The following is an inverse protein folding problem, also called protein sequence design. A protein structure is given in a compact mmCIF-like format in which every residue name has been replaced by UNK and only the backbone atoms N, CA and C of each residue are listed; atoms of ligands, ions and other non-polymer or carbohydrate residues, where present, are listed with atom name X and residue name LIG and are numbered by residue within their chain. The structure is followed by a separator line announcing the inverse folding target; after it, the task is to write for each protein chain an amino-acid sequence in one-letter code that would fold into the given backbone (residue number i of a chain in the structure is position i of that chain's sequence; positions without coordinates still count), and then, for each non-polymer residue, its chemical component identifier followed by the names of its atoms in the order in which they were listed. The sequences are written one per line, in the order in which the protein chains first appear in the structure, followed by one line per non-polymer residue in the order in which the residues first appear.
data_IF_092540983270
#
_entry.id   IF_092540983270
#
_cell.length_a   1.000
_cell.length_b   1.000
_cell.length_c   1.000
_cell.angle_alpha   90.00
_cell.angle_beta   90.00
_cell.angle_gamma   90.00
#
_symmetry.space_group_name_H-M   'P 1'
#
loop_
_entity.id
_entity.type
_entity.pdbx_description
1 polymer ?
#
# COMPACT_ATOMS: atom_id res chain seq x y z
N UNK A 1 11.87 -20.30 13.88
CA UNK A 1 11.58 -19.72 12.29
C UNK A 1 11.90 -20.82 11.35
N UNK A 2 10.90 -20.52 10.39
CA UNK A 2 11.29 -21.55 9.27
C UNK A 2 12.47 -22.07 8.98
N UNK A 3 13.10 -20.82 8.61
CA UNK A 3 14.80 -20.95 8.71
C UNK A 3 15.73 -22.19 9.43
N UNK A 4 15.51 -21.90 10.81
CA UNK A 4 16.08 -22.64 11.86
C UNK A 4 15.29 -24.11 11.77
N UNK A 5 14.01 -24.82 11.27
CA UNK A 5 13.72 -25.84 10.67
C UNK A 5 14.07 -26.48 9.89
N UNK A 6 14.85 -25.66 9.11
CA UNK A 6 15.77 -26.23 7.37
C UNK A 6 17.39 -26.58 7.74
N UNK A 7 17.52 -25.77 8.98
CA UNK A 7 18.99 -26.14 9.62
C UNK A 7 19.93 -24.87 8.86
N UNK A 8 19.51 -23.83 8.61
CA UNK A 8 19.95 -22.94 8.03
C UNK A 8 20.28 -21.58 9.27
N UNK A 9 21.60 -20.89 9.35
CA UNK A 9 21.79 -19.97 10.44
C UNK A 9 21.83 -18.81 9.79
N UNK A 10 21.10 -17.91 9.87
CA UNK A 10 20.96 -16.56 9.16
C UNK A 10 21.60 -15.79 10.51
N UNK A 11 22.24 -14.41 10.11
CA UNK A 11 22.72 -13.55 10.99
C UNK A 11 21.46 -12.72 11.37
N UNK A 12 21.66 -12.38 12.74
CA UNK A 12 20.26 -11.38 12.89
C UNK A 12 20.80 -10.15 13.58
N UNK A 13 20.46 -8.90 13.15
CA UNK A 13 20.76 -7.54 14.00
C UNK A 13 19.56 -6.97 14.33
N UNK A 14 19.34 -6.21 15.37
CA UNK A 14 19.15 -5.37 16.12
C UNK A 14 18.65 -4.07 15.76
N UNK A 15 19.86 -3.75 15.20
CA UNK A 15 19.97 -2.31 14.24
C UNK A 15 20.19 -2.49 13.02
N UNK A 16 19.11 -2.21 11.94
CA UNK A 16 19.49 -2.04 10.40
C UNK A 16 20.87 -1.82 9.81
N UNK A 17 21.61 -0.76 10.60
CA UNK A 17 22.65 -0.13 10.31
C UNK A 17 23.72 -1.14 9.89
N UNK A 18 24.34 -2.36 11.24
CA UNK A 18 24.71 -2.91 11.32
C UNK A 18 24.62 -4.05 10.21
N UNK A 19 23.32 -4.68 9.61
CA UNK A 19 23.05 -5.08 8.58
C UNK A 19 23.69 -4.45 7.22
N UNK A 20 23.52 -3.58 7.34
CA UNK A 20 23.65 -2.05 6.10
C UNK A 20 25.08 -2.28 5.54
N UNK A 21 26.26 -2.56 6.97
CA UNK A 21 27.43 -2.71 6.77
C UNK A 21 27.83 -4.15 6.26
N UNK A 22 27.49 -4.75 6.02
CA UNK A 22 27.64 -6.38 5.40
C UNK A 22 28.35 -6.39 4.17
N UNK A 23 29.07 -7.07 3.64
CA UNK A 23 29.66 -6.74 2.30
C UNK A 23 29.26 -8.05 1.71
N UNK A 24 28.17 -8.98 2.53
CA UNK A 24 28.09 -9.72 1.48
C UNK A 24 26.46 -9.85 1.18
N UNK A 25 26.05 -8.58 1.57
CA UNK A 25 24.42 -8.67 1.52
C UNK A 25 24.52 -7.28 0.29
N UNK A 26 23.89 -7.48 -0.62
CA UNK A 26 23.30 -7.30 -2.30
C UNK A 26 22.47 -6.50 -2.34
N UNK A 27 21.23 -6.59 -1.52
CA UNK A 27 20.14 -6.35 -1.28
C UNK A 27 19.28 -6.33 -0.12
N UNK A 28 18.35 -5.42 -0.11
CA UNK A 28 17.55 -5.59 1.28
C UNK A 28 16.05 -5.46 0.64
N UNK A 29 14.78 -6.08 2.02
CA UNK A 29 14.06 -6.15 1.68
C UNK A 29 13.74 -5.37 3.18
N UNK A 30 12.89 -3.77 2.92
CA UNK A 30 11.90 -3.01 3.97
C UNK A 30 10.82 -3.30 4.40
N UNK A 31 10.07 -4.01 5.52
CA UNK A 31 8.55 -4.75 5.84
C UNK A 31 8.80 -3.57 7.16
N UNK A 32 9.44 -2.86 7.33
CA UNK A 32 9.44 -1.88 8.74
C UNK A 32 7.85 -1.17 8.84
N UNK A 33 7.36 -0.41 9.95
CA UNK A 33 6.05 0.17 10.09
C UNK A 33 6.71 1.79 8.63
N UNK A 34 5.51 2.15 8.72
CA UNK A 34 5.53 3.34 7.29
C UNK A 34 6.72 4.06 7.66
N UNK A 35 6.71 4.84 8.66
CA UNK A 35 7.60 6.07 8.76
C UNK A 35 9.26 5.24 9.24
N UNK A 36 9.61 4.60 9.07
CA UNK A 36 10.78 3.50 8.81
C UNK A 36 11.22 3.65 7.39
N UNK A 37 9.91 3.37 6.12
CA UNK A 37 10.22 2.91 5.00
C UNK A 37 11.65 3.71 4.01
N UNK A 38 11.21 4.97 3.95
CA UNK A 38 12.46 5.90 3.09
C UNK A 38 13.31 6.40 3.34
N UNK A 39 13.37 5.78 4.81
CA UNK A 39 14.73 6.71 6.00
C UNK A 39 15.57 5.13 5.57
N UNK A 40 14.92 3.91 5.65
CA UNK A 40 16.43 2.89 5.55
C UNK A 40 16.58 2.40 4.24
N UNK A 41 15.36 3.00 3.15
CA UNK A 41 15.67 2.71 1.53
C UNK A 41 17.10 3.52 1.39
N UNK A 42 17.15 5.09 1.94
CA UNK A 42 18.06 5.88 1.41
C UNK A 42 19.19 5.35 2.27
N UNK A 43 19.31 4.84 3.43
CA UNK A 43 20.46 4.31 3.76
C UNK A 43 21.47 3.04 3.47
N UNK A 44 20.19 1.99 2.83
CA UNK A 44 20.54 1.12 1.97
C UNK A 44 21.37 1.23 0.82
N UNK A 45 20.51 2.35 0.06
CA UNK A 45 21.15 3.18 -1.26
C UNK A 45 22.64 3.78 -0.77
N UNK A 46 22.70 4.46 0.37
CA UNK A 46 24.09 4.95 0.38
C UNK A 46 25.04 3.96 1.36
N UNK A 47 24.58 2.59 1.38
CA UNK A 47 25.76 1.80 1.46
C UNK A 47 25.73 0.61 0.45
N UNK A 48 24.98 0.96 -0.57
CA UNK A 48 25.56 0.40 -2.16
C UNK A 48 24.65 -0.69 -1.98
N UNK A 49 23.54 -0.52 -1.79
CA UNK A 49 22.13 -1.96 -1.46
C UNK A 49 21.26 -1.83 -2.61
N UNK A 50 20.47 -2.64 -3.04
CA UNK A 50 19.69 -2.16 -3.96
C UNK A 50 18.63 -2.74 -2.73
N UNK A 51 16.94 -2.36 -3.31
CA UNK A 51 16.14 -2.27 -2.13
C UNK A 51 14.79 -2.99 -2.74
N UNK A 52 13.97 -3.34 -2.11
CA UNK A 52 12.51 -3.51 -2.40
C UNK A 52 12.15 -3.20 -0.97
N UNK A 53 11.85 -2.53 -0.89
CA UNK A 53 10.53 -1.62 -0.37
C UNK A 53 9.06 -1.84 -0.18
N UNK A 54 8.26 -2.39 1.15
CA UNK A 54 7.30 -2.64 1.81
C UNK A 54 6.36 -1.54 1.10
N UNK A 55 4.73 -1.21 0.79
CA UNK A 55 4.15 -0.34 0.79
C UNK A 55 3.53 0.32 2.13
N UNK A 56 3.35 1.81 1.87
CA UNK A 56 3.54 2.76 1.14
C UNK A 56 5.20 3.01 1.06
N UNK A 57 5.45 3.54 0.28
CA UNK A 57 7.08 4.01 -0.18
C UNK A 57 7.87 4.67 0.68
N UNK A 58 6.87 5.97 1.21
CA UNK A 58 7.19 6.73 2.35
C UNK A 58 6.03 7.26 3.11
N UNK A 59 6.45 7.64 4.42
CA UNK A 59 5.08 8.07 5.07
C UNK A 59 4.72 9.57 5.00
N UNK A 60 5.54 10.17 4.12
CA UNK A 60 4.97 11.28 3.46
C UNK A 60 5.96 12.13 1.97
N UNK A 61 5.11 12.86 1.32
CA UNK A 61 6.15 13.06 0.21
C UNK A 61 7.15 13.51 0.24
N UNK A 62 8.24 14.34 1.05
CA UNK A 62 9.30 15.16 1.40
C UNK A 62 10.34 14.09 1.03
N UNK A 63 10.18 12.82 2.01
CA UNK A 63 10.62 11.52 2.43
C UNK A 63 10.80 10.60 0.86
N UNK A 64 9.54 10.42 0.24
CA UNK A 64 9.60 9.87 -0.64
C UNK A 64 10.51 10.21 -1.67
N UNK A 65 10.81 11.28 -2.20
CA UNK A 65 11.41 12.12 -2.73
C UNK A 65 12.69 12.53 -2.64
N UNK A 66 12.81 12.34 -1.38
CA UNK A 66 14.78 12.29 -0.85
C UNK A 66 15.55 10.47 -1.22
N UNK A 67 13.92 9.19 -1.20
CA UNK A 67 14.44 8.32 -1.58
C UNK A 67 15.03 8.23 -2.84
N UNK A 68 13.78 8.86 -4.14
CA UNK A 68 14.37 8.72 -5.23
C UNK A 68 15.39 9.45 -5.59
N UNK A 69 15.78 10.41 -5.41
CA UNK A 69 16.76 11.27 -4.97
C UNK A 69 18.51 9.96 -4.67
N UNK A 70 18.06 9.53 -3.52
CA UNK A 70 19.15 8.30 -2.86
C UNK A 70 19.32 7.19 -4.31
N UNK A 71 18.34 6.94 -4.48
CA UNK A 71 18.16 5.67 -5.79
C UNK A 71 18.91 6.15 -6.35
N UNK A 72 18.35 7.25 -7.31
CA UNK A 72 19.46 8.08 -8.47
C UNK A 72 20.85 8.45 -8.38
N UNK A 73 21.27 8.58 -7.06
CA UNK A 73 22.36 9.19 -6.81
C UNK A 73 23.89 8.10 -6.35
N UNK A 74 23.20 7.07 -6.13
CA UNK A 74 24.01 5.92 -5.51
C UNK A 74 23.87 4.88 -7.19
N UNK A 75 23.01 4.93 -8.00
CA UNK A 75 22.75 3.67 -8.77
C UNK A 75 22.28 2.67 -8.79
N UNK A 76 21.19 2.88 -7.56
CA UNK A 76 20.52 1.29 -7.17
C UNK A 76 18.66 1.49 -7.49
N UNK A 77 18.78 -0.02 -7.76
CA UNK A 77 17.06 -0.38 -8.09
C UNK A 77 17.10 0.12 -6.51
N UNK A 78 15.47 0.91 -6.73
CA UNK A 78 14.25 0.42 -5.70
C UNK A 78 12.88 0.04 -6.02
N UNK A 79 12.68 -0.86 -5.40
CA UNK A 79 11.41 -1.55 -5.92
C UNK A 79 10.46 -1.42 -5.00
N UNK A 80 8.79 -0.74 -4.97
CA UNK A 80 7.56 -0.61 -4.21
C UNK A 80 7.23 -2.01 -4.00
N UNK A 81 6.69 -2.53 -3.12
CA UNK A 81 5.78 -3.44 -2.43
C UNK A 81 4.38 -3.18 -3.22
N UNK A 82 4.71 -2.70 -4.67
CA UNK A 82 2.89 -2.54 -5.56
C UNK A 82 2.51 -3.89 -6.21
N UNK A 83 2.65 -5.11 -6.22
CA UNK A 83 2.27 -6.43 -6.54
C UNK A 83 1.18 -6.30 -7.34
N UNK A 84 0.18 -5.76 -7.47
CA UNK A 84 -0.42 -5.97 -8.33
C UNK A 84 -0.36 -5.67 -9.83
N UNK A 85 0.86 -4.51 -9.98
CA UNK A 85 1.38 -4.65 -11.20
C UNK A 85 1.98 -5.56 -12.07
N UNK A 86 2.22 -6.59 -11.45
CA UNK A 86 2.95 -7.67 -11.73
C UNK A 86 1.76 -9.01 -11.89
N UNK A 87 0.65 -8.42 -11.60
CA UNK A 87 -0.89 -9.20 -11.80
C UNK A 87 -1.03 -9.71 -13.33
N UNK A 88 -1.11 -10.89 -13.69
CA UNK A 88 -1.08 -11.47 -15.19
C UNK A 88 -2.35 -10.98 -15.64
N UNK A 89 -3.57 -10.72 -14.84
CA UNK A 89 -4.99 -10.65 -15.53
C UNK A 89 -5.14 -8.90 -15.62
N UNK A 90 -4.41 -8.11 -14.43
CA UNK A 90 -4.20 -6.69 -14.19
C UNK A 90 -3.87 -6.34 -15.77
N UNK A 91 -2.56 -6.69 -16.51
CA UNK A 91 -2.05 -6.94 -17.55
C UNK A 91 -2.38 -6.64 -18.63
N UNK A 92 -3.10 -7.72 -18.56
CA UNK A 92 -3.85 -8.48 -19.67
C UNK A 92 -5.11 -7.28 -20.03
N UNK A 93 -5.98 -6.97 -19.00
CA UNK A 93 -7.10 -5.79 -18.91
C UNK A 93 -6.20 -4.81 -19.37
N UNK A 94 -5.64 -4.49 -19.05
CA UNK A 94 -4.83 -2.78 -19.46
C UNK A 94 -4.56 -3.01 -20.66
N UNK A 95 -3.56 -4.20 -21.73
CA UNK A 95 -3.78 -4.29 -23.10
C UNK A 95 -5.01 -4.52 -23.41
N UNK A 96 -6.29 -4.87 -23.16
CA UNK A 96 -7.32 -5.05 -23.35
C UNK A 96 -8.15 -3.44 -23.48
N UNK A 97 -7.62 -2.62 -22.30
CA UNK A 97 -8.44 -1.36 -22.59
C UNK A 97 -7.34 -0.32 -23.46
N UNK A 98 -6.24 -0.70 -23.62
CA UNK A 98 -5.21 0.43 -24.40
C UNK A 98 -5.51 0.00 -26.04
N UNK A 99 -6.27 -1.19 -26.12
CA UNK A 99 -7.07 -1.45 -27.17
C UNK A 99 -8.48 -1.12 -27.66
N UNK A 100 -8.82 0.24 -27.06
CA UNK A 100 -10.25 0.98 -27.10
C UNK A 100 -11.43 0.16 -26.64
N UNK A 101 -11.17 -1.19 -26.35
CA UNK A 101 -12.57 -2.19 -26.23
C UNK A 101 -13.59 -1.63 -24.86
N UNK A 102 -13.27 -0.45 -24.53
CA UNK A 102 -14.41 -0.16 -23.62
C UNK A 102 -14.57 1.50 -23.71
N UNK A 103 -13.90 2.07 -25.07
CA UNK A 103 -14.06 3.48 -25.14
C UNK A 103 -13.18 4.02 -24.45
N UNK A 104 -13.61 5.84 -24.27
CA UNK A 104 -12.33 6.05 -23.60
C UNK A 104 -12.67 6.10 -21.79
N UNK A 105 -11.59 6.07 -21.51
CA UNK A 105 -12.13 5.69 -19.84
C UNK A 105 -12.71 7.10 -19.45
N UNK A 106 -13.99 7.44 -18.66
CA UNK A 106 -14.78 8.00 -17.99
C UNK A 106 -14.31 8.39 -16.76
N UNK A 107 -13.92 7.36 -15.44
CA UNK A 107 -13.17 7.77 -14.29
C UNK A 107 -12.90 6.35 -13.86
N UNK A 108 -12.07 6.53 -13.02
CA UNK A 108 -11.15 5.53 -11.95
C UNK A 108 -11.65 5.37 -10.67
N UNK A 109 -12.04 4.10 -9.80
CA UNK A 109 -12.58 4.36 -8.80
C UNK A 109 -11.90 2.80 -8.03
N UNK A 110 -11.46 2.84 -7.05
CA UNK A 110 -10.78 2.34 -6.00
C UNK A 110 -11.51 2.29 -4.79
N UNK A 111 -11.41 1.45 -4.43
CA UNK A 111 -12.36 1.00 -3.41
C UNK A 111 -11.39 0.16 -2.22
N UNK A 112 -12.08 0.32 -0.78
CA UNK A 112 -11.63 -0.93 0.24
C UNK A 112 -12.28 -0.73 1.14
N UNK A 113 -13.34 -1.30 1.13
CA UNK A 113 -14.76 -1.62 2.21
C UNK A 113 -14.55 -2.55 2.97
N UNK A 114 -13.45 -2.55 3.87
CA UNK A 114 -13.21 -3.44 5.02
C UNK A 114 -13.51 -3.36 6.37
N UNK A 115 -14.37 -4.18 7.16
CA UNK A 115 -14.71 -3.88 8.43
C UNK A 115 -13.52 -3.97 9.24
N UNK A 116 -12.98 -2.96 9.80
CA UNK A 116 -12.25 -2.59 11.50
C UNK A 116 -12.86 -2.51 12.18
N UNK A 117 -12.13 -3.10 13.53
CA UNK A 117 -12.55 -3.05 14.83
C UNK A 117 -11.85 -1.32 15.27
N UNK A 118 -12.41 -0.70 16.73
CA UNK A 118 -11.57 0.00 17.43
C UNK A 118 -10.42 -0.37 17.73
N UNK A 119 -9.02 0.48 18.10
CA UNK A 119 -7.76 -0.07 18.55
C UNK A 119 -7.83 -0.13 20.09
N UNK A 120 -9.07 0.26 20.74
CA UNK A 120 -9.28 0.26 21.97
C UNK A 120 -8.64 2.10 22.57
N UNK A 121 -8.93 2.64 23.46
CA UNK A 121 -8.65 3.36 24.31
C UNK A 121 -7.91 2.98 25.76
N UNK A 122 -6.80 3.49 25.78
CA UNK A 122 -6.00 3.15 26.98
C UNK A 122 -5.60 4.35 28.19
N UNK A 123 -5.49 3.74 29.31
CA UNK A 123 -5.57 4.95 29.97
C UNK A 123 -3.31 4.66 30.72
N UNK A 124 -3.17 5.79 29.80
CA UNK A 124 -2.05 6.85 30.16
C UNK A 124 -0.81 5.64 29.31
N UNK A 125 0.15 5.88 29.54
CA UNK A 125 1.32 4.98 28.79
C UNK A 125 1.48 3.67 29.12
N UNK A 126 1.21 2.56 28.27
CA UNK A 126 1.30 1.54 28.58
C UNK A 126 3.22 1.01 28.31
N UNK A 127 3.34 -0.33 28.80
CA UNK A 127 4.13 -0.57 29.23
C UNK A 127 5.12 -1.15 28.25
N UNK A 128 6.39 -1.09 27.46
CA UNK A 128 6.96 -0.89 26.67
C UNK A 128 7.69 -2.80 26.81
N UNK A 129 7.35 -3.82 25.99
CA UNK A 129 7.87 -5.47 25.67
C UNK A 129 9.28 -5.03 25.87
N UNK A 130 10.29 -6.00 26.66
CA UNK A 130 11.42 -6.17 26.94
C UNK A 130 11.84 -6.54 26.39
N UNK A 131 11.35 -7.05 24.68
CA UNK A 131 12.48 -7.40 23.85
C UNK A 131 12.55 -6.41 22.45
N UNK A 132 11.92 -5.03 22.62
CA UNK A 132 11.88 -4.15 21.86
C UNK A 132 12.67 -2.65 22.37
N UNK A 133 13.36 -2.89 21.67
CA UNK A 133 14.57 -1.05 21.80
C UNK A 133 13.31 -0.14 21.16
N UNK A 134 12.09 0.68 21.88
CA UNK A 134 11.29 1.62 21.54
C UNK A 134 11.85 2.79 20.54
N UNK A 135 13.49 3.07 21.59
CA UNK A 135 14.10 4.49 20.64
C UNK A 135 14.00 4.06 19.30
N UNK A 136 14.76 2.59 18.94
CA UNK A 136 15.06 2.41 17.48
C UNK A 136 13.80 1.72 16.74
N UNK A 137 12.86 1.47 17.55
CA UNK A 137 11.46 1.34 16.86
C UNK A 137 10.80 2.59 16.37
N UNK A 138 10.75 3.74 17.30
CA UNK A 138 10.12 5.04 17.20
C UNK A 138 11.51 5.30 15.89
N UNK A 139 12.41 5.63 16.29
CA UNK A 139 13.45 6.37 15.35
C UNK A 139 13.07 7.41 14.29
N UNK A 140 12.99 7.82 13.05
CA UNK A 140 12.42 9.08 12.75
C UNK A 140 11.46 9.81 13.30
N UNK A 141 10.33 9.42 13.91
CA UNK A 141 9.28 9.78 14.48
C UNK A 141 9.20 10.16 15.62
N UNK A 142 8.43 10.95 16.36
CA UNK A 142 8.53 12.05 17.51
C UNK A 142 8.98 10.46 18.40
N UNK A 143 9.60 10.72 19.39
CA UNK A 143 9.46 9.98 20.72
C UNK A 143 8.53 9.83 21.43
N UNK A 144 7.18 9.27 22.05
CA UNK A 144 6.53 9.51 22.49
C UNK A 144 6.17 8.34 23.36
N UNK A 145 5.36 8.40 24.61
CA UNK A 145 4.79 7.63 25.30
C UNK A 145 4.17 6.64 24.83
N UNK A 146 4.58 5.24 24.61
CA UNK A 146 3.70 4.23 23.77
C UNK A 146 1.84 4.26 24.86
N UNK A 147 1.34 4.81 23.66
CA UNK A 147 -0.42 5.09 24.21
C UNK A 147 -1.42 3.98 22.95
N UNK A 148 -0.95 2.86 23.07
CA UNK A 148 -2.17 1.88 22.17
C UNK A 148 -1.83 0.49 22.63
N UNK A 149 -2.89 -0.24 22.48
CA UNK A 149 -3.09 -1.77 23.26
C UNK A 149 -1.79 -2.77 22.36
N UNK A 150 -2.05 -2.95 20.95
CA UNK A 150 -1.05 -3.63 20.23
C UNK A 150 0.10 -2.65 19.86
N UNK A 151 0.87 -3.30 20.09
CA UNK A 151 2.71 -1.86 20.13
C UNK A 151 2.91 -2.35 17.96
N UNK A 152 2.64 -3.56 17.62
CA UNK A 152 3.19 -4.15 16.12
C UNK A 152 1.79 -4.15 15.73
N UNK A 153 1.10 -3.34 15.72
CA UNK A 153 0.10 -3.25 14.92
C UNK A 153 -0.88 -1.86 14.67
N UNK A 154 -1.45 -1.43 15.82
CA UNK A 154 -2.05 -0.13 15.49
C UNK A 154 -1.43 1.07 15.59
N UNK A 155 0.17 1.27 15.40
CA UNK A 155 0.75 2.05 14.98
C UNK A 155 -0.27 2.83 13.41
N UNK A 156 -0.82 1.62 12.34
CA UNK A 156 -0.96 2.37 11.28
C UNK A 156 -2.44 3.35 11.74
N UNK A 157 -2.54 3.32 12.51
CA UNK A 157 -3.90 4.78 12.78
C UNK A 157 -3.81 5.45 13.33
N UNK A 158 -2.02 5.72 14.03
CA UNK A 158 -1.24 6.94 14.43
C UNK A 158 -0.72 7.66 13.54
N UNK A 159 -0.57 8.92 13.49
CA UNK A 159 -0.09 10.17 12.38
C UNK A 159 1.03 9.61 12.22
N UNK A 160 1.60 10.07 13.70
CA UNK A 160 3.29 9.46 13.99
C UNK A 160 3.91 8.38 12.96
N UNK A 161 3.50 7.33 12.95
CA UNK A 161 4.35 6.33 12.34
C UNK A 161 3.36 5.71 10.97
N UNK A 162 1.79 5.78 10.95
CA UNK A 162 1.32 5.65 9.81
C UNK A 162 0.38 6.52 9.46
N UNK A 163 -0.37 5.83 8.07
CA UNK A 163 -1.27 6.99 7.75
C UNK A 163 -2.51 6.37 7.48
N UNK A 164 -3.69 5.38 8.26
CA UNK A 164 -4.39 4.70 8.33
C UNK A 164 -4.53 3.81 6.91
N UNK A 165 -5.95 3.51 6.40
CA UNK A 165 -6.09 2.24 5.86
C UNK A 165 -5.45 3.07 4.13
N UNK A 166 -5.85 4.85 4.22
CA UNK A 166 -5.64 5.30 3.16
C UNK A 166 -4.13 4.79 2.40
N UNK A 167 -3.02 4.73 3.19
CA UNK A 167 -1.97 4.02 3.01
C UNK A 167 -1.55 2.96 3.07
N UNK A 168 -2.41 2.16 4.14
CA UNK A 168 -1.83 0.57 4.50
C UNK A 168 -2.54 0.08 3.09
N UNK A 169 -3.57 0.29 2.41
CA UNK A 169 -4.46 -0.35 1.44
C UNK A 169 -4.54 0.36 0.28
N UNK A 170 -5.00 1.71 0.61
CA UNK A 170 -5.57 2.70 -0.38
C UNK A 170 -4.53 2.75 -1.47
N UNK A 171 -3.34 2.41 -1.21
CA UNK A 171 -2.01 2.83 -2.19
C UNK A 171 -2.33 2.04 -3.10
N UNK A 172 -2.72 0.83 -3.13
CA UNK A 172 -2.98 -0.76 -4.11
C UNK A 172 -3.88 0.18 -4.98
N UNK A 173 -5.39 0.28 -4.49
CA UNK A 173 -6.24 1.24 -5.25
C UNK A 173 -5.98 1.91 -6.23
N UNK A 174 -5.31 2.87 -5.60
CA UNK A 174 -4.64 4.42 -6.13
C UNK A 174 -3.81 3.90 -7.28
N UNK A 175 -2.91 2.68 -7.06
CA UNK A 175 -1.69 2.46 -8.22
C UNK A 175 -2.11 1.63 -9.00
N UNK A 176 -3.10 0.83 -8.51
CA UNK A 176 -3.75 -0.16 -9.84
C UNK A 176 -4.61 0.84 -10.66
N UNK A 177 -5.68 1.62 -10.28
CA UNK A 177 -6.08 2.77 -11.34
C UNK A 177 -5.45 3.52 -12.02
N UNK A 178 -4.11 3.86 -11.20
CA UNK A 178 -3.29 4.76 -12.43
C UNK A 178 -2.51 4.04 -13.00
N UNK A 179 -2.39 2.93 -12.92
CA UNK A 179 -1.51 2.11 -13.65
C UNK A 179 -2.66 1.52 -15.02
N UNK A 180 -4.04 1.01 -14.55
CA UNK A 180 -4.49 1.11 -15.44
C UNK A 180 -5.68 1.78 -16.61
N UNK A 181 -5.77 3.14 -15.78
CA UNK A 181 -6.44 4.25 -16.67
C UNK A 181 -5.46 5.10 -17.25
N UNK A 182 -3.72 4.64 -17.13
CA UNK A 182 -2.57 5.29 -18.09
C UNK A 182 -2.31 6.32 -17.68
N UNK A 183 -2.82 6.43 -15.70
CA UNK A 183 -2.51 7.91 -15.14
C UNK A 183 -1.08 8.32 -14.96
N UNK A 184 -0.34 9.21 -15.82
CA UNK A 184 0.57 9.55 -15.31
C UNK A 184 0.76 10.74 -14.50
N UNK A 185 2.33 11.32 -13.72
CA UNK A 185 2.78 12.03 -13.07
C UNK A 185 1.89 12.28 -11.85
N UNK A 186 1.49 13.81 -11.63
CA UNK A 186 1.11 14.03 -10.36
C UNK A 186 -0.25 14.43 -10.98
N UNK A 187 -1.68 14.45 -10.11
CA UNK A 187 -2.80 15.02 -10.42
C UNK A 187 -2.44 16.30 -9.83
N UNK A 188 -3.38 17.31 -10.87
CA UNK A 188 -3.39 18.71 -10.37
C UNK A 188 -4.07 19.12 -9.29
N UNK A 189 -5.07 18.39 -8.65
CA UNK A 189 -5.60 18.80 -7.44
C UNK A 189 -5.46 17.30 -6.45
N UNK A 190 -6.24 17.39 -5.46
CA UNK A 190 -6.66 16.38 -4.32
C UNK A 190 -7.33 17.23 -3.61
N UNK A 191 -8.72 16.82 -3.56
CA UNK A 191 -9.63 16.65 -2.65
C UNK A 191 -9.79 16.02 -1.75
N UNK A 192 -9.77 16.03 -0.42
CA UNK A 192 -10.51 14.46 0.62
C UNK A 192 -10.99 14.95 1.91
N UNK A 193 -11.75 14.07 2.40
CA UNK A 193 -12.83 14.33 3.26
C UNK A 193 -13.16 12.99 4.16
N UNK A 194 -13.10 13.07 5.18
CA UNK A 194 -12.94 11.57 6.13
C UNK A 194 -13.36 11.83 7.84
N UNK A 195 -13.25 11.17 8.53
CA UNK A 195 -12.93 11.25 9.68
C UNK A 195 -13.12 9.96 10.43
N UNK A 196 -13.02 9.75 11.68
CA UNK A 196 -12.95 8.81 12.58
C UNK A 196 -14.30 7.85 13.19
N UNK A 197 -15.45 7.53 12.94
CA UNK A 197 -16.37 7.25 13.37
C UNK A 197 -17.08 5.86 13.89
N UNK A 198 -18.46 5.72 14.30
CA UNK A 198 -18.59 4.71 15.25
C UNK A 198 -17.86 3.79 16.46
N UNK A 199 -17.03 4.37 16.87
CA UNK A 199 -16.57 4.13 18.01
C UNK A 199 -15.73 5.42 18.88
N UNK A 200 -15.22 5.46 19.67
CA UNK A 200 -13.94 5.91 20.70
C UNK A 200 -13.12 5.38 20.59
N UNK A 201 -11.86 5.68 20.10
CA UNK A 201 -10.83 5.09 20.74
C UNK A 201 -9.12 6.16 20.56
N UNK A 202 -8.09 5.55 20.96
CA UNK A 202 -6.80 5.89 20.31
C UNK A 202 -6.60 6.14 18.86
N UNK A 203 -7.02 5.81 17.88
CA UNK A 203 -6.40 6.14 16.49
C UNK A 203 -7.02 7.41 15.75
N UNK A 204 -6.22 8.19 15.54
CA UNK A 204 -5.89 9.49 14.81
C UNK A 204 -6.68 9.57 13.77
N UNK A 205 -6.58 8.58 12.91
CA UNK A 205 -6.27 8.28 11.17
C UNK A 205 -8.00 8.26 11.03
N UNK A 206 -8.81 8.76 9.66
CA UNK A 206 -9.96 8.42 9.40
C UNK A 206 -9.86 6.70 9.32
N UNK A 207 -11.70 6.28 9.73
CA UNK A 207 -11.73 4.99 9.11
C UNK A 207 -13.15 5.31 8.22
N UNK A 208 -13.55 6.17 8.12
CA UNK A 208 -14.14 6.53 6.17
C UNK A 208 -13.68 7.55 6.16
N UNK A 209 -13.11 7.45 4.83
CA UNK A 209 -12.50 8.22 4.01
C UNK A 209 -13.14 8.28 2.42
N UNK A 210 -12.94 9.05 1.93
CA UNK A 210 -12.90 9.74 0.45
C UNK A 210 -11.76 10.54 0.03
N UNK A 211 -11.21 10.23 -1.24
CA UNK A 211 -10.36 11.37 -1.81
C UNK A 211 -10.71 11.27 -3.49
N UNK A 212 -10.46 12.34 -3.97
CA UNK A 212 -10.24 12.77 -5.37
C UNK A 212 -9.37 13.28 -5.95
N UNK A 213 -8.77 12.20 -7.00
CA UNK A 213 -7.11 13.06 -7.90
C UNK A 213 -7.78 13.55 -8.88
N UNK A 214 -7.81 14.45 -9.13
CA UNK A 214 -8.01 15.33 -10.54
C UNK A 214 -6.62 15.72 -11.66
N UNK A 215 -6.82 14.41 -12.65
CA UNK A 215 -5.95 14.13 -13.52
C UNK A 215 -7.29 14.49 -14.69
N UNK A 216 -6.45 13.51 -16.31
CA UNK A 216 -7.56 13.83 -17.20
C UNK A 216 -9.06 13.48 -16.92
N UNK A 217 -9.08 12.64 -16.13
CA UNK A 217 -10.14 11.51 -16.02
C UNK A 217 -10.09 11.76 -14.26
N UNK A 218 -11.20 11.60 -13.40
CA UNK A 218 -10.90 11.88 -11.82
C UNK A 218 -10.70 10.48 -11.70
N UNK A 219 -9.79 10.34 -10.76
CA UNK A 219 -9.48 9.18 -9.67
C UNK A 219 -10.04 8.89 -8.53
N UNK A 220 -11.43 7.90 -8.14
CA UNK A 220 -11.47 8.52 -6.91
C UNK A 220 -11.46 7.12 -5.76
N UNK A 221 -10.96 7.15 -4.67
CA UNK A 221 -10.87 6.60 -3.42
C UNK A 221 -11.60 5.85 -2.27
N UNK A 222 -11.50 5.17 -2.04
CA UNK A 222 -12.88 5.36 -1.03
C UNK A 222 -12.55 4.06 -0.49
N UNK A 223 -12.65 4.31 1.13
CA UNK A 223 -12.10 3.55 2.49
C UNK A 223 -13.56 3.44 3.13
N UNK A 224 -13.73 2.54 3.62
CA UNK A 224 -14.69 2.50 4.34
C UNK A 224 -14.29 0.77 5.53
N UNK A 225 -14.25 1.56 6.66
CA UNK A 225 -14.56 0.36 7.78
C UNK A 225 -15.25 -0.02 8.90
N UNK A 226 -16.88 1.09 8.76
CA UNK A 226 -17.33 0.79 9.23
C UNK A 226 -18.29 -0.55 8.50
N UNK A 227 -19.23 -1.42 9.05
CA UNK A 227 -20.02 -2.15 8.45
C UNK A 227 -21.67 -1.24 8.09
N UNK A 228 -22.24 -1.80 7.44
CA UNK A 228 -23.41 -1.20 6.84
C UNK A 228 -24.26 -0.60 7.45
N UNK A 229 -24.51 -1.51 8.73
CA UNK A 229 -25.74 -0.79 9.83
C UNK A 229 -24.68 -1.76 11.16
N UNK A 230 -25.68 -0.92 11.78
CA UNK A 230 -24.89 -1.27 13.20
C UNK A 230 -25.34 -2.86 13.74
N UNK A 231 -26.66 -3.36 12.80
CA UNK A 231 -26.71 -4.73 12.94
C UNK A 231 -26.11 -5.43 12.13
N UNK A 232 -26.03 -5.21 10.86
CA UNK A 232 -25.45 -5.45 9.72
C UNK A 232 -23.60 -5.62 9.75
N UNK A 233 -23.47 -6.94 10.18
CA UNK A 233 -21.90 -7.14 9.64
C UNK A 233 -21.33 -7.32 8.33
N UNK A 234 -22.15 -6.64 7.42
CA UNK A 234 -21.47 -6.99 5.87
C UNK A 234 -21.59 -5.28 5.82
N UNK A 235 -20.24 -5.31 4.76
CA UNK A 235 -19.56 -4.37 4.21
C UNK A 235 -20.63 -3.91 2.64
N UNK A 236 -20.63 -2.76 2.47
CA UNK A 236 -21.34 -2.07 1.70
C UNK A 236 -20.25 -2.36 -0.31
N UNK A 237 -20.53 -2.66 -1.28
CA UNK A 237 -19.98 -2.97 -2.41
C UNK A 237 -20.10 -1.28 -3.67
N UNK A 238 -19.65 -1.43 -4.41
CA UNK A 238 -20.21 -0.96 -5.89
C UNK A 238 -19.36 -1.90 -7.07
N UNK A 239 -20.76 -1.72 -7.76
CA UNK A 239 -20.62 -2.79 -9.01
C UNK A 239 -20.01 -4.34 -8.55
N UNK A 240 -20.21 -4.72 -7.38
CA UNK A 240 -20.29 -6.04 -7.05
C UNK A 240 -18.22 -5.85 -5.94
N UNK A 241 -17.93 -4.95 -5.98
CA UNK A 241 -16.55 -4.85 -5.35
C UNK A 241 -16.21 -3.77 -4.32
N UNK A 242 -15.78 -4.69 -3.16
CA UNK A 242 -15.75 -4.22 -2.14
C UNK A 242 -14.21 -3.95 -1.99
N UNK A 243 -13.00 -4.62 -2.07
CA UNK A 243 -11.61 -4.43 -2.74
C UNK A 243 -11.20 -4.33 -3.91
N UNK A 244 -10.77 -3.32 -4.23
CA UNK A 244 -10.02 -3.25 -5.83
C UNK A 244 -10.94 -2.17 -6.75
N UNK A 245 -10.93 -2.25 -7.60
CA UNK A 245 -11.07 -1.32 -8.26
C UNK A 245 -12.28 -1.24 -9.85
N UNK A 246 -13.01 -0.29 -10.15
CA UNK A 246 -13.87 -0.53 -11.03
C UNK A 246 -13.54 0.53 -11.84
N UNK A 247 -12.97 0.00 -13.40
CA UNK A 247 -12.50 1.30 -14.43
C UNK A 247 -13.76 1.52 -15.58
N UNK A 248 -14.49 2.68 -15.36
CA UNK A 248 -15.71 2.97 -16.28
C UNK A 248 -15.25 3.38 -17.65
N UNK A 249 -15.17 2.83 -18.91
CA UNK A 249 -15.61 3.62 -20.31
C UNK A 249 -16.39 3.60 -20.38
N UNK A 250 -16.33 4.07 -21.53
CA UNK A 250 -17.90 4.48 -22.30
C UNK A 250 -19.03 3.26 -23.06
N UNK A 251 -18.43 2.42 -22.82
CA UNK A 251 -18.88 0.81 -23.55
C UNK A 251 -18.83 0.15 -22.34
N UNK A 252 -18.47 -0.08 -21.53
CA UNK A 252 -18.94 -1.02 -20.45
C UNK A 252 -17.63 -0.43 -18.90
N UNK A 253 -17.60 -1.36 -18.13
CA UNK A 253 -17.03 -1.61 -17.05
C UNK A 253 -16.25 -2.57 -17.14
N UNK A 254 -14.93 -2.33 -16.75
CA UNK A 254 -14.18 -3.13 -15.61
C UNK A 254 -14.37 -3.14 -14.08
N UNK A 255 -14.36 -4.49 -13.26
CA UNK A 255 -14.39 -4.66 -11.61
C UNK A 255 -14.01 -5.98 -11.24
N UNK A 256 -12.96 -5.66 -10.48
CA UNK A 256 -11.85 -6.64 -10.05
C UNK A 256 -10.38 -5.95 -9.57
N UNK A 257 -9.69 -6.29 -9.26
CA UNK A 257 -8.18 -6.05 -8.34
C UNK A 257 -7.05 -7.33 -8.43
N UNK A 258 -6.60 -7.16 -7.18
CA UNK A 258 -5.88 -8.60 -7.32
C UNK A 258 -6.03 -9.73 -7.09
N UNK A 259 -5.42 -10.34 -8.29
CA UNK A 259 -6.37 -11.80 -8.60
C UNK A 259 -7.18 -11.63 -10.36
N UNK A 260 -6.83 -10.58 -10.77
CA UNK A 260 -8.03 -9.89 -12.07
C UNK A 260 -9.41 -9.12 -12.05
N UNK A 261 -10.06 -9.96 -12.72
CA UNK A 261 -11.33 -9.33 -12.26
C UNK A 261 -12.31 -9.55 -13.96
N UNK A 262 -13.47 -8.36 -13.94
CA UNK A 262 -14.56 -8.52 -15.42
C UNK A 262 -14.76 -7.59 -15.58
N UNK A 263 -14.66 -7.53 -17.17
CA UNK A 263 -15.24 -6.68 -18.11
C UNK A 263 -16.89 -6.71 -17.83
N UNK A 264 -17.77 -6.24 -17.73
CA UNK A 264 -18.89 -5.38 -18.19
C UNK A 264 -19.78 -4.75 -19.33
N UNK A 265 -20.74 -5.29 -19.78
CA UNK A 265 -21.34 -4.11 -20.75
C UNK A 265 -22.08 -3.22 -20.00
N UNK A 266 -22.58 -1.89 -20.29
CA UNK A 266 -23.78 -0.87 -19.86
C UNK A 266 -24.56 -1.79 -18.96
N UNK A 267 -25.18 -2.40 -19.50
CA UNK A 267 -26.38 -3.19 -18.78
C UNK A 267 -25.85 -4.56 -17.72
N UNK A 268 -24.51 -4.14 -17.46
CA UNK A 268 -24.21 -5.37 -15.90
C UNK A 268 -24.01 -6.83 -16.68
N UNK A 269 -23.75 -7.26 -17.96
CA UNK A 269 -23.45 -8.70 -18.37
C UNK A 269 -22.43 -8.75 -18.43
N UNK A 270 -22.00 -9.73 -18.19
CA UNK A 270 -20.12 -10.11 -18.25
C UNK A 270 -19.99 -10.29 -19.70
N UNK A 271 -19.18 -10.15 -20.08
CA UNK A 271 -18.50 -9.37 -21.10
C UNK A 271 -17.21 -10.52 -21.20
N UNK A 272 -15.85 -10.24 -20.50
CA UNK A 272 -14.62 -10.76 -20.58
C UNK A 272 -14.08 -10.73 -19.31
N UNK A 273 -13.86 -12.25 -18.99
CA UNK A 273 -12.89 -12.95 -17.55
C UNK A 273 -11.35 -12.17 -17.98
N UNK A 274 -10.75 -11.87 -17.18
CA UNK A 274 -9.25 -11.46 -16.75
C UNK A 274 -8.69 -12.28 -15.50
N UNK A 275 -8.68 -13.57 -15.51
CA UNK A 275 -7.98 -14.22 -14.25
C UNK A 275 -6.61 -13.78 -14.02
N UNK A 276 -6.26 -13.03 -12.85
CA UNK A 276 -4.99 -12.77 -12.26
C UNK A 276 -3.92 -13.90 -11.38
N UNK A 277 -3.17 -13.67 -11.27
CA UNK A 277 -2.01 -14.61 -10.34
C UNK A 277 -1.90 -13.67 -8.94
N UNK A 278 -2.26 -12.65 -8.90
CA UNK A 278 -1.95 -11.69 -7.77
C UNK A 278 -0.77 -11.16 -7.64
N UNK A 279 0.07 -10.87 -8.57
CA UNK A 279 1.10 -10.26 -8.36
C UNK A 279 2.13 -11.13 -8.12
N UNK A 280 2.30 -12.60 -8.50
CA UNK A 280 3.52 -13.88 -8.49
C UNK A 280 4.69 -13.56 -9.01
N UNK A 281 4.74 -12.88 -9.87
CA UNK A 281 6.29 -12.69 -10.57
C UNK A 281 6.92 -10.80 -9.78
N UNK A 282 5.88 -10.28 -8.96
CA UNK A 282 6.88 -9.09 -8.51
C UNK A 282 8.21 -8.91 -8.11
N UNK A 283 8.28 -10.10 -7.27
CA UNK A 283 9.71 -10.49 -6.30
C UNK A 283 10.86 -10.61 -7.67
N UNK A 284 10.92 -11.32 -8.88
CA UNK A 284 11.16 -12.32 -9.45
C UNK A 284 11.42 -10.80 -10.66
N UNK A 285 10.79 -10.04 -10.63
CA UNK A 285 11.17 -8.80 -11.55
C UNK A 285 12.03 -7.70 -10.85
N UNK A 286 12.35 -7.44 -9.59
CA UNK A 286 12.96 -7.23 -8.76
C UNK A 286 14.31 -7.84 -8.86
N UNK A 287 14.44 -8.67 -8.69
CA UNK A 287 16.06 -9.52 -8.74
C UNK A 287 16.76 -9.67 -10.06
N UNK A 288 15.37 -9.68 -11.65
CA UNK A 288 15.87 -8.97 -12.55
C UNK A 288 16.42 -8.45 -13.12
N UNK A 289 15.90 -6.89 -12.13
CA UNK A 289 16.36 -5.53 -12.50
C UNK A 289 17.81 -5.44 -11.61
N UNK A 290 18.16 -6.12 -10.37
CA UNK A 290 19.17 -6.03 -9.95
C UNK A 290 20.00 -6.59 -10.75
N UNK A 291 20.16 -7.94 -11.31
CA UNK A 291 20.82 -8.42 -11.96
C UNK A 291 21.37 -7.89 -13.62
N UNK A 292 20.49 -7.30 -13.79
CA UNK A 292 20.87 -6.55 -15.25
C UNK A 292 20.96 -5.10 -15.01
#
# INVERSE_FOLDING_TARGET
SKFNERGESVATFQDMRELLDQKDVDAVCIAAPNHWHSLAGIWACQAGKDVYVEKPISHNIFEGRQLIKAARKYNRIVQSGTQNRSDVGLRAFKEYLDAGNLGRVKWAHGLWFKRRTSIGDVTGPQPIPSTVDYNLWTGPASLQPLRRENLHYDWHWIWDYGNGDMANIGVHQIDDCRFLAGLEGNPRRAISFGGRWGYEDDGQTPNTHVAVFEYDIPLVIEIRNLPMSKDINAMDNVKGVRMGNVIMGEEGYFAGGRGGGWVYDLDGNKVKQFPGDGGGGHQANFIQAVRE
#
